data_IF_458395605946
#
_entry.id   IF_458395605946
#
_cell.length_a   1.000
_cell.length_b   1.000
_cell.length_c   1.000
_cell.angle_alpha   90.00
_cell.angle_beta   90.00
_cell.angle_gamma   90.00
#
_symmetry.space_group_name_H-M   'P 1'
#
loop_
_entity.id
_entity.type
_entity.pdbx_description
1 polymer ?
#
# COMPACT_ATOMS: atom_id res chain seq x y z
N UNK A 1 2.47 -16.82 6.24
CA UNK A 1 1.87 -17.80 7.35
C UNK A 1 3.11 -18.24 7.81
N UNK A 2 4.11 -18.64 8.47
CA UNK A 2 5.60 -19.06 8.53
C UNK A 2 4.96 -20.39 9.69
N UNK A 3 4.81 -21.76 9.76
CA UNK A 3 5.27 -22.75 10.50
C UNK A 3 6.89 -23.73 10.06
N UNK A 4 7.60 -23.53 11.29
CA UNK A 4 8.68 -24.48 11.48
C UNK A 4 8.06 -25.86 12.08
N UNK A 5 8.31 -26.86 10.99
CA UNK A 5 8.16 -28.43 11.42
C UNK A 5 9.60 -28.64 11.61
N UNK A 6 10.58 -29.53 12.09
CA UNK A 6 11.59 -30.48 12.13
C UNK A 6 12.13 -30.79 10.96
N UNK A 7 13.31 -30.73 10.29
CA UNK A 7 13.91 -32.12 9.90
C UNK A 7 13.51 -32.12 8.23
N UNK A 8 12.71 -31.37 7.64
CA UNK A 8 11.79 -31.46 6.47
C UNK A 8 11.62 -30.16 5.36
N UNK A 9 12.72 -29.61 4.75
CA UNK A 9 12.00 -28.51 3.74
C UNK A 9 11.11 -29.06 3.04
N UNK A 10 9.68 -28.21 3.51
CA UNK A 10 8.74 -28.23 2.49
C UNK A 10 8.81 -27.44 1.58
N UNK A 11 9.47 -27.56 0.59
CA UNK A 11 9.28 -26.53 -0.87
C UNK A 11 7.96 -27.01 -1.58
N UNK A 12 7.22 -25.59 -1.09
CA UNK A 12 5.72 -25.48 -1.66
C UNK A 12 6.30 -25.35 -3.30
N UNK A 13 5.66 -26.82 -3.88
CA UNK A 13 5.98 -26.05 -5.15
C UNK A 13 4.85 -25.88 -6.06
N UNK A 14 4.72 -24.25 -5.98
CA UNK A 14 3.89 -23.74 -6.24
C UNK A 14 3.83 -23.40 -7.74
N UNK A 15 2.87 -24.72 -8.01
CA UNK A 15 3.04 -25.13 -9.48
C UNK A 15 3.02 -24.00 -10.55
N UNK A 16 3.81 -23.62 -11.27
CA UNK A 16 4.01 -23.04 -12.54
C UNK A 16 3.91 -21.60 -12.71
N UNK A 17 4.44 -20.47 -11.92
CA UNK A 17 4.49 -19.30 -12.60
C UNK A 17 3.78 -18.12 -11.36
N UNK A 18 4.96 -17.96 -10.27
CA UNK A 18 4.66 -16.83 -10.04
C UNK A 18 5.46 -16.03 -10.53
N UNK A 19 4.85 -15.24 -11.57
CA UNK A 19 5.29 -14.43 -12.48
C UNK A 19 6.04 -13.27 -11.61
N UNK A 20 7.16 -13.19 -11.39
CA UNK A 20 7.86 -12.05 -10.38
C UNK A 20 7.41 -10.35 -10.69
N UNK A 21 7.53 -10.80 -12.82
CA UNK A 21 7.33 -9.38 -13.42
C UNK A 21 5.92 -8.64 -13.29
N UNK A 22 4.49 -9.70 -13.02
CA UNK A 22 3.42 -9.98 -12.95
C UNK A 22 3.08 -8.95 -11.77
N UNK A 23 3.81 -9.86 -10.23
CA UNK A 23 3.51 -9.41 -9.47
C UNK A 23 3.72 -8.16 -8.76
N UNK A 24 5.49 -7.60 -9.57
CA UNK A 24 6.06 -6.32 -9.36
C UNK A 24 5.06 -5.53 -10.06
N UNK A 25 4.61 -5.25 -10.90
CA UNK A 25 3.73 -5.02 -12.09
C UNK A 25 2.55 -4.57 -11.31
N UNK A 26 2.04 -5.41 -10.33
CA UNK A 26 0.53 -5.73 -9.69
C UNK A 26 0.57 -4.62 -8.49
N UNK A 27 1.54 -4.80 -7.89
CA UNK A 27 2.30 -3.86 -6.85
C UNK A 27 2.68 -2.61 -7.05
N UNK A 28 3.54 -2.50 -8.18
CA UNK A 28 3.37 -0.95 -8.45
C UNK A 28 2.12 -0.43 -9.04
N UNK A 29 1.33 -0.87 -9.62
CA UNK A 29 0.50 -0.11 -9.99
C UNK A 29 -0.84 0.25 -8.51
N UNK A 30 -0.37 -1.10 -7.78
CA UNK A 30 -1.64 -0.50 -6.83
C UNK A 30 -0.68 1.07 -5.70
N UNK A 31 0.68 0.86 -5.33
CA UNK A 31 1.37 1.82 -4.90
C UNK A 31 1.07 3.19 -5.97
N UNK A 32 1.41 3.19 -7.10
CA UNK A 32 0.70 4.36 -7.94
C UNK A 32 -0.57 4.71 -7.79
N UNK A 33 -1.67 4.02 -7.74
CA UNK A 33 -2.92 4.00 -7.25
C UNK A 33 -2.77 4.56 -5.52
N UNK A 34 -2.52 4.39 -5.19
CA UNK A 34 -2.34 4.57 -3.66
C UNK A 34 -1.91 6.07 -3.88
N UNK A 35 -0.78 6.32 -4.17
CA UNK A 35 -0.48 7.52 -4.43
C UNK A 35 -0.65 8.47 -4.94
N UNK A 36 -1.31 8.15 -5.67
CA UNK A 36 -2.83 9.48 -6.48
C UNK A 36 -3.42 9.93 -5.39
N UNK A 37 -3.94 8.54 -4.90
CA UNK A 37 -5.24 9.25 -3.58
C UNK A 37 -4.83 10.31 -2.45
N UNK A 38 -3.47 9.52 -2.19
CA UNK A 38 -2.58 10.49 -1.06
C UNK A 38 -2.51 12.03 -1.96
N UNK A 39 -1.63 12.07 -2.67
CA UNK A 39 -1.55 13.61 -3.35
C UNK A 39 -3.08 14.58 -3.53
N UNK A 40 -4.12 13.64 -3.60
CA UNK A 40 -5.34 14.37 -3.94
C UNK A 40 -5.73 14.57 -2.70
N UNK A 41 -5.86 13.63 -1.29
CA UNK A 41 -6.33 14.34 -0.29
C UNK A 41 -4.97 14.97 0.44
N UNK A 42 -3.73 15.04 0.05
CA UNK A 42 -2.87 16.06 0.65
C UNK A 42 -3.21 17.54 0.39
N UNK A 43 -3.62 17.54 -0.95
CA UNK A 43 -3.78 18.94 -1.98
C UNK A 43 -5.22 19.25 -1.48
N UNK A 44 -5.95 18.77 -1.09
CA UNK A 44 -7.31 19.01 -0.45
C UNK A 44 -7.40 19.52 1.10
N UNK A 45 -6.22 18.62 1.80
CA UNK A 45 -5.93 18.84 3.37
C UNK A 45 -5.09 20.53 3.37
N UNK A 46 -4.24 20.52 2.45
CA UNK A 46 -3.33 21.95 2.30
C UNK A 46 -4.04 22.96 2.06
N UNK A 47 -5.44 22.85 1.56
CA UNK A 47 -5.94 23.55 0.64
C UNK A 47 -7.06 24.60 1.75
N UNK A 48 -6.42 25.80 2.37
CA UNK A 48 -6.84 26.53 3.73
C UNK A 48 -8.51 27.00 3.67
N UNK A 49 -8.84 27.00 2.09
CA UNK A 49 -10.01 26.98 1.87
C UNK A 49 -11.29 26.20 2.29
N UNK A 50 -10.58 24.95 2.53
CA UNK A 50 -11.54 23.66 2.38
C UNK A 50 -11.22 23.74 4.00
N UNK A 51 -9.82 23.67 4.80
CA UNK A 51 -10.05 23.64 6.42
C UNK A 51 -10.63 24.25 6.78
N UNK A 52 -10.94 25.92 6.14
CA UNK A 52 -11.38 26.83 6.65
C UNK A 52 -13.14 26.89 6.84
N UNK A 53 -13.40 25.84 5.83
CA UNK A 53 -14.84 26.18 5.13
C UNK A 53 -15.72 24.83 5.54
N UNK A 54 -14.93 23.66 5.59
CA UNK A 54 -15.56 22.17 5.53
C UNK A 54 -15.78 22.09 7.00
N UNK A 55 -16.93 20.88 7.48
CA UNK A 55 -16.86 21.13 8.39
C UNK A 55 -15.82 20.01 9.10
N UNK A 56 -15.47 20.06 10.70
CA UNK A 56 -14.67 19.28 11.19
C UNK A 56 -14.31 18.64 11.26
N UNK A 57 -15.88 17.66 11.10
CA UNK A 57 -15.52 16.09 10.94
C UNK A 57 -15.03 15.60 9.47
N UNK A 58 -15.53 16.36 8.44
CA UNK A 58 -14.92 16.10 7.26
C UNK A 58 -13.35 16.16 7.06
N UNK A 59 -13.12 17.18 7.69
CA UNK A 59 -11.49 17.40 7.51
C UNK A 59 -10.61 15.96 8.23
N UNK A 60 -11.30 15.70 9.49
CA UNK A 60 -10.54 14.79 10.31
C UNK A 60 -10.99 13.17 9.42
N UNK A 61 -12.20 13.07 8.74
CA UNK A 61 -12.25 11.83 7.98
C UNK A 61 -11.15 11.87 6.71
N UNK A 62 -11.09 13.08 5.98
CA UNK A 62 -9.92 13.17 5.01
C UNK A 62 -8.67 13.06 5.59
N UNK A 63 -8.42 13.37 6.72
CA UNK A 63 -6.97 13.22 7.45
C UNK A 63 -6.87 11.72 7.72
N UNK A 64 -8.22 11.13 8.24
CA UNK A 64 -7.78 9.48 8.51
C UNK A 64 -7.87 8.74 7.41
N UNK A 65 -7.93 9.42 6.37
CA UNK A 65 -8.36 8.51 5.17
C UNK A 65 -6.83 8.51 4.24
N UNK A 66 -6.19 9.95 4.64
CA UNK A 66 -5.10 10.02 3.96
C UNK A 66 -3.98 9.03 4.44
N UNK A 67 -4.19 9.05 6.06
CA UNK A 67 -2.88 8.14 6.94
C UNK A 67 -3.27 6.78 6.45
N UNK A 68 -5.08 6.22 6.36
CA UNK A 68 -5.04 4.80 6.09
C UNK A 68 -4.14 4.42 4.50
N UNK A 69 -4.61 5.30 3.76
CA UNK A 69 -3.99 5.29 2.55
C UNK A 69 -2.19 5.41 2.27
N UNK A 70 -1.77 6.10 3.10
CA UNK A 70 -0.49 6.27 3.56
C UNK A 70 0.15 4.56 4.12
N UNK A 71 -0.40 4.45 5.35
CA UNK A 71 0.26 2.79 5.54
C UNK A 71 -0.33 1.59 4.66
N UNK A 72 -1.45 2.03 3.60
CA UNK A 72 -1.52 0.88 2.43
C UNK A 72 0.04 0.94 1.70
N UNK A 73 0.35 2.09 1.22
CA UNK A 73 1.18 2.54 0.36
C UNK A 73 2.56 1.87 0.99
N UNK A 74 3.20 2.15 2.03
CA UNK A 74 4.24 1.97 2.98
C UNK A 74 3.97 0.21 2.72
N UNK A 75 2.82 -0.20 3.13
CA UNK A 75 2.88 -1.80 3.49
C UNK A 75 3.23 -2.47 1.54
N UNK A 76 2.35 -1.91 0.63
CA UNK A 76 2.62 -2.11 -0.58
C UNK A 76 4.11 -2.32 -1.12
N UNK A 77 4.78 -0.84 -0.68
CA UNK A 77 6.25 -0.59 -0.94
C UNK A 77 6.77 -1.58 -0.12
N UNK A 78 7.27 -2.07 1.29
CA UNK A 78 7.51 -2.86 1.62
C UNK A 78 7.69 -4.21 1.32
N UNK A 79 6.11 -4.83 0.65
CA UNK A 79 6.05 -5.98 -0.06
C UNK A 79 7.38 -6.13 -1.54
N UNK A 80 6.00 -5.03 -1.83
CA UNK A 80 7.67 -5.02 -3.33
C UNK A 80 9.29 -4.77 -3.07
N UNK A 81 9.55 -4.17 -1.94
CA UNK A 81 10.73 -4.52 -2.08
C UNK A 81 11.69 -5.65 -1.20
N UNK A 82 10.76 -6.42 -0.81
CA UNK A 82 10.46 -7.84 -0.40
C UNK A 82 10.95 -8.99 -1.53
N UNK A 83 10.44 -8.22 -2.55
CA UNK A 83 10.31 -8.94 -4.11
C UNK A 83 11.40 -8.87 -4.99
N UNK A 84 11.61 -7.57 -4.92
CA UNK A 84 12.93 -6.81 -5.55
C UNK A 84 14.11 -7.42 -4.70
N UNK A 85 14.11 -7.90 -3.45
CA UNK A 85 15.20 -8.53 -2.99
C UNK A 85 15.61 -9.63 -2.75
N UNK A 86 14.78 -10.40 -3.46
CA UNK A 86 14.70 -11.73 -3.12
C UNK A 86 15.50 -12.74 -4.75
#
# INVERSE_FOLDING_TARGET
VQAIVEGTTYFLPVGDIINFDLETERLTKEIENAKKEIEGLTKKLANEKFTSRAPAEVVEENRKRLEEYQQTHDKLSDALGRLEGL
#
